data_IF_447006531470
#
_entry.id   IF_447006531470
#
_cell.length_a   1.000
_cell.length_b   1.000
_cell.length_c   1.000
_cell.angle_alpha   90.00
_cell.angle_beta   90.00
_cell.angle_gamma   90.00
#
_symmetry.space_group_name_H-M   'P 1'
#
loop_
_entity.id
_entity.type
_entity.pdbx_description
1 polymer ?
#
# COMPACT_ATOMS: atom_id res chain seq x y z
N UNK A 1 1.39 -1.25 10.10
CA UNK A 1 -0.12 -1.08 10.85
C UNK A 1 -0.70 -2.68 10.95
N UNK A 2 -0.10 -3.14 11.98
CA UNK A 2 -1.45 -4.67 12.39
C UNK A 2 -2.34 -4.99 11.65
N UNK A 3 -2.91 -6.15 11.26
CA UNK A 3 -3.89 -6.47 10.50
C UNK A 3 -3.99 -6.23 8.95
N UNK A 4 -2.90 -5.82 8.69
CA UNK A 4 -2.84 -5.30 7.12
C UNK A 4 -3.02 -6.81 6.10
N UNK A 5 -3.92 -6.89 5.42
CA UNK A 5 -3.95 -8.02 4.89
C UNK A 5 -3.51 -7.66 2.86
N UNK A 6 -2.88 -8.82 2.52
CA UNK A 6 -2.62 -8.78 1.00
C UNK A 6 -3.02 -9.32 -0.13
N UNK A 7 -3.56 -9.13 -1.46
CA UNK A 7 -4.01 -10.15 -2.25
C UNK A 7 -2.79 -10.65 -2.69
N UNK A 8 -3.24 -11.54 -3.51
CA UNK A 8 -2.48 -12.94 -4.41
C UNK A 8 -1.75 -11.84 -5.18
N UNK A 9 -0.82 -12.32 -5.76
CA UNK A 9 -0.11 -11.86 -7.18
C UNK A 9 -0.88 -12.12 -8.34
N UNK A 10 -2.10 -10.63 -8.88
CA UNK A 10 -2.14 -11.25 -9.88
C UNK A 10 -1.59 -10.23 -11.32
N UNK A 11 -1.75 -10.61 -12.55
CA UNK A 11 -1.31 -10.35 -13.64
C UNK A 11 -1.81 -9.95 -14.88
N UNK A 12 -1.72 -8.96 -15.72
CA UNK A 12 -2.23 -9.15 -16.81
C UNK A 12 -1.74 -9.19 -18.06
N UNK A 13 -2.66 -9.52 -19.12
CA UNK A 13 -1.78 -9.98 -20.50
C UNK A 13 -0.76 -8.95 -20.82
N UNK A 14 -0.42 -7.73 -20.26
CA UNK A 14 0.66 -6.92 -20.63
C UNK A 14 1.53 -7.23 -19.53
N UNK A 15 1.58 -8.12 -18.95
CA UNK A 15 2.82 -8.25 -18.19
C UNK A 15 3.00 -7.60 -17.17
N UNK A 16 1.76 -6.71 -16.79
CA UNK A 16 1.96 -5.82 -16.03
C UNK A 16 1.26 -6.59 -14.54
N UNK A 17 1.87 -6.67 -13.71
CA UNK A 17 1.54 -7.42 -12.14
C UNK A 17 1.14 -6.09 -10.91
N UNK A 18 0.05 -6.68 -10.84
CA UNK A 18 -0.39 -5.68 -9.39
C UNK A 18 -1.03 -6.78 -8.04
N UNK A 19 -0.60 -6.02 -6.61
CA UNK A 19 -1.25 -6.75 -5.49
C UNK A 19 -1.91 -5.59 -4.86
N UNK A 20 -2.95 -5.70 -3.94
CA UNK A 20 -3.19 -4.43 -3.25
C UNK A 20 -2.97 -4.86 -1.82
N UNK A 21 -3.26 -4.32 -1.31
CA UNK A 21 -2.62 -4.05 0.26
C UNK A 21 -3.39 -2.92 1.06
N UNK A 22 -4.30 -3.87 2.28
CA UNK A 22 -5.46 -3.25 2.56
C UNK A 22 -4.98 -2.92 4.13
N UNK A 23 -5.65 -1.87 5.46
CA UNK A 23 -5.63 -2.18 6.49
C UNK A 23 -6.60 -1.39 7.22
N UNK A 24 -7.90 -1.78 7.99
CA UNK A 24 -8.77 -0.65 8.59
C UNK A 24 -7.69 -0.01 9.58
N UNK A 25 -8.04 0.94 9.71
CA UNK A 25 -7.40 2.28 10.91
C UNK A 25 -8.45 3.24 10.75
N UNK A 26 -7.84 3.95 12.18
CA UNK A 26 -8.61 5.16 12.19
C UNK A 26 -7.75 6.13 12.51
N UNK A 27 -7.85 7.13 11.53
CA UNK A 27 -6.69 8.05 11.73
C UNK A 27 -6.54 9.00 12.71
N UNK A 28 -5.36 8.97 13.14
CA UNK A 28 -4.90 10.20 14.85
C UNK A 28 -4.36 11.62 13.81
N UNK A 29 -5.07 12.37 14.83
CA UNK A 29 -4.34 13.55 14.67
C UNK A 29 -2.91 13.80 14.65
N UNK A 30 -2.05 14.51 13.75
CA UNK A 30 -0.56 14.28 13.78
C UNK A 30 0.46 13.42 12.98
N UNK A 31 -0.61 12.07 12.86
CA UNK A 31 -0.02 10.59 12.83
C UNK A 31 0.19 11.00 10.75
N UNK A 32 0.86 10.38 10.71
CA UNK A 32 1.08 10.16 8.85
C UNK A 32 1.18 8.83 8.72
N UNK A 33 -0.01 8.54 7.49
CA UNK A 33 -0.10 6.97 7.21
C UNK A 33 0.96 6.84 5.39
N UNK A 34 1.68 5.99 5.39
CA UNK A 34 1.93 5.96 3.59
C UNK A 34 2.00 4.58 3.74
N UNK A 35 1.87 3.99 2.15
CA UNK A 35 1.97 2.64 1.63
C UNK A 35 3.18 2.70 1.34
N UNK A 36 4.38 1.64 1.56
CA UNK A 36 5.43 1.80 1.11
C UNK A 36 5.74 0.66 0.27
N UNK A 37 6.01 0.48 -0.91
CA UNK A 37 6.23 -0.03 -2.13
C UNK A 37 7.56 -0.86 -2.21
N UNK A 38 8.12 -1.86 -2.02
CA UNK A 38 9.67 -2.34 -2.26
C UNK A 38 9.68 -3.10 -3.06
N UNK A 39 10.40 -2.83 -4.45
CA UNK A 39 10.71 -3.22 -5.79
C UNK A 39 12.19 -3.26 -6.45
N UNK A 40 12.76 -4.50 -6.08
CA UNK A 40 14.27 -4.94 -6.42
C UNK A 40 14.74 -3.74 -5.57
N UNK A 41 14.92 -3.79 -4.15
CA UNK A 41 15.63 -2.86 -3.55
C UNK A 41 15.28 -1.47 -3.91
N UNK A 42 14.62 -0.76 -4.55
CA UNK A 42 13.82 0.75 -4.37
C UNK A 42 12.75 0.67 -4.05
N UNK A 43 12.67 1.49 -2.67
CA UNK A 43 11.38 1.76 -1.97
C UNK A 43 11.06 3.20 -2.39
N UNK A 44 9.50 3.03 -2.59
CA UNK A 44 8.59 3.96 -2.80
C UNK A 44 7.89 4.21 -2.00
N UNK A 45 7.57 5.34 -0.93
CA UNK A 45 6.49 5.67 0.07
C UNK A 45 5.25 6.29 -0.92
N UNK A 46 4.39 6.23 -0.71
CA UNK A 46 2.51 6.99 -1.01
C UNK A 46 1.92 7.05 0.01
N UNK A 47 2.18 9.08 0.31
CA UNK A 47 1.34 9.05 1.32
C UNK A 47 0.15 8.87 1.39
N UNK A 48 -1.01 8.88 2.53
CA UNK A 48 -2.14 8.78 2.62
C UNK A 48 -2.09 10.25 3.44
N UNK A 49 -3.42 10.88 2.31
CA UNK A 49 -3.98 11.48 3.56
C UNK A 49 -5.67 11.87 3.44
N UNK A 50 -6.62 12.43 4.34
CA UNK A 50 -7.44 11.53 4.77
C UNK A 50 -8.83 12.48 3.72
N UNK A 51 -8.32 13.43 2.21
CA UNK A 51 -9.37 13.82 1.61
C UNK A 51 -8.49 13.68 0.45
N UNK A 52 -8.20 12.35 0.52
CA UNK A 52 -7.31 11.68 -1.23
C UNK A 52 -9.10 11.13 -1.59
#
# INVERSE_FOLDING_TARGET
MPGATQTDLAFEQSWQFHLTKSVPFTPQAGEKYACRVQHQGITKPYSWEPDM
#
